data_IF_459406748435
#
_entry.id   IF_459406748435
#
_cell.length_a   1.000
_cell.length_b   1.000
_cell.length_c   1.000
_cell.angle_alpha   90.00
_cell.angle_beta   90.00
_cell.angle_gamma   90.00
#
_symmetry.space_group_name_H-M   'P 1'
#
loop_
_entity.id
_entity.type
_entity.pdbx_description
1 polymer ?
#
# COMPACT_ATOMS: atom_id res chain seq x y z
N UNK A 1 -13.80 37.84 -0.10
CA UNK A 1 -13.07 37.14 0.21
C UNK A 1 -11.71 36.49 -0.47
N UNK A 2 -10.50 36.22 0.63
CA UNK A 2 -9.19 36.53 -0.51
C UNK A 2 -9.20 34.84 -0.36
N UNK A 3 -8.59 34.62 -2.32
CA UNK A 3 -7.68 33.90 -2.58
C UNK A 3 -7.42 32.79 -1.49
N UNK A 4 -6.84 33.34 -0.40
CA UNK A 4 -5.26 33.29 0.54
C UNK A 4 -6.43 31.68 1.37
N UNK A 5 -7.21 31.98 1.41
CA UNK A 5 -8.45 30.91 2.36
C UNK A 5 -8.36 29.37 2.05
N UNK A 6 -8.52 29.57 0.24
CA UNK A 6 -8.15 28.14 -0.18
C UNK A 6 -6.96 27.66 -0.64
N UNK A 7 -6.05 28.29 -0.01
CA UNK A 7 -4.71 28.03 -0.76
C UNK A 7 -4.48 26.30 -0.14
N UNK A 8 -3.88 25.51 -1.11
CA UNK A 8 -3.67 24.21 -1.54
C UNK A 8 -2.49 24.04 -0.33
N UNK A 9 -1.54 24.71 0.42
CA UNK A 9 -0.68 24.23 1.46
C UNK A 9 -1.01 23.70 2.70
N UNK A 10 -2.10 23.99 2.94
CA UNK A 10 -2.79 23.65 4.21
C UNK A 10 -3.77 22.43 3.79
N UNK A 11 -3.73 22.15 2.39
CA UNK A 11 -4.24 21.05 2.71
C UNK A 11 -3.94 19.21 2.58
N UNK A 12 -4.32 18.56 2.88
CA UNK A 12 -3.86 17.43 3.42
C UNK A 12 -3.65 16.96 2.12
N UNK A 13 -2.47 15.82 1.76
CA UNK A 13 -2.14 15.20 0.94
C UNK A 13 -2.98 14.35 -0.06
N UNK A 14 -3.29 14.57 -1.05
CA UNK A 14 -4.11 13.47 -1.98
C UNK A 14 -3.81 12.36 -1.77
N UNK A 15 -4.73 11.37 -1.25
CA UNK A 15 -4.95 10.41 -0.87
C UNK A 15 -4.05 9.09 -1.66
N UNK A 16 -3.74 8.85 -2.70
CA UNK A 16 -2.98 8.59 -3.48
C UNK A 16 -1.70 8.77 -3.15
N UNK A 17 -0.90 9.97 -2.91
CA UNK A 17 0.39 10.27 -2.40
C UNK A 17 0.77 9.55 -1.25
N UNK A 18 -0.86 9.25 -0.19
CA UNK A 18 -0.46 8.79 1.13
C UNK A 18 -0.87 7.49 1.14
N UNK A 19 -1.13 6.83 -0.10
CA UNK A 19 -0.93 5.30 -0.07
C UNK A 19 0.32 4.78 -0.66
N UNK A 20 0.81 5.25 -0.91
CA UNK A 20 2.45 5.30 -1.80
C UNK A 20 3.34 5.27 -0.64
N UNK A 21 3.10 6.57 0.00
CA UNK A 21 4.30 6.67 1.52
C UNK A 21 3.79 5.71 2.96
N UNK A 22 2.84 5.06 2.66
CA UNK A 22 2.58 3.80 3.68
C UNK A 22 3.18 2.78 2.90
N UNK A 23 3.07 2.28 1.59
CA UNK A 23 3.41 0.73 0.77
C UNK A 23 5.18 1.15 0.73
N UNK A 24 5.61 2.40 0.18
CA UNK A 24 7.12 2.10 0.60
C UNK A 24 7.57 1.89 2.05
N UNK A 25 6.98 1.77 3.05
CA UNK A 25 7.09 1.68 4.31
C UNK A 25 7.23 -0.22 4.69
N UNK A 26 6.63 -0.53 3.58
CA UNK A 26 6.24 -2.01 4.17
C UNK A 26 7.65 -2.78 3.43
N UNK A 27 8.18 -3.45 4.52
CA UNK A 27 9.42 -4.23 4.75
C UNK A 27 9.50 -5.03 3.15
N UNK A 28 10.71 -5.48 2.81
CA UNK A 28 11.23 -6.65 2.02
C UNK A 28 11.08 -7.57 2.71
N UNK A 29 10.02 -8.47 2.14
CA UNK A 29 9.45 -9.78 2.49
C UNK A 29 8.52 -10.00 3.76
N UNK A 30 7.55 -8.60 3.29
CA UNK A 30 6.75 -8.81 4.48
C UNK A 30 5.53 -7.78 3.35
N UNK A 31 4.16 -8.13 3.64
CA UNK A 31 3.06 -7.67 2.94
C UNK A 31 2.03 -7.37 3.87
N UNK A 32 1.47 -6.20 3.01
CA UNK A 32 -0.03 -6.14 3.75
C UNK A 32 -1.30 -6.06 2.80
N UNK A 33 -2.00 -5.69 3.53
CA UNK A 33 -3.53 -6.06 2.72
C UNK A 33 -3.98 -4.80 2.34
N UNK A 34 -5.27 -4.41 0.84
CA UNK A 34 -5.16 -3.55 0.67
C UNK A 34 -6.55 -2.51 1.64
N UNK A 35 -6.48 -3.75 2.72
CA UNK A 35 -7.55 -3.17 3.70
C UNK A 35 -6.52 -2.54 4.88
N UNK A 36 -5.47 -3.21 5.01
CA UNK A 36 -4.57 -2.87 6.33
C UNK A 36 -3.88 -1.48 6.06
N UNK A 37 -3.78 -0.75 4.66
CA UNK A 37 -2.78 0.47 4.09
C UNK A 37 -4.19 1.20 4.38
N UNK A 38 -5.36 0.55 3.81
CA UNK A 38 -6.38 1.90 4.21
C UNK A 38 -6.38 2.21 5.49
N UNK A 39 -6.34 1.29 6.47
CA UNK A 39 -7.18 1.36 7.76
C UNK A 39 -5.92 1.85 8.67
N UNK A 40 -4.76 2.05 8.15
CA UNK A 40 -3.42 2.86 8.88
C UNK A 40 -3.65 4.26 7.94
N UNK A 41 -3.93 4.40 7.57
CA UNK A 41 -4.05 6.11 6.69
C UNK A 41 -6.19 6.19 7.26
N UNK A 42 -6.57 6.09 8.27
CA UNK A 42 -7.77 6.42 9.34
C UNK A 42 -9.32 6.48 7.72
N UNK A 43 -9.09 5.59 6.93
CA UNK A 43 -9.79 4.91 5.70
C UNK A 43 -10.87 3.76 5.80
N UNK A 44 -10.72 3.15 7.02
CA UNK A 44 -11.28 1.88 7.14
C UNK A 44 -11.64 1.00 5.54
N UNK A 45 -12.77 1.62 4.81
CA UNK A 45 -13.49 1.31 3.83
C UNK A 45 -12.66 1.66 2.67
N UNK A 46 -11.37 2.04 2.51
CA UNK A 46 -10.72 2.83 1.49
C UNK A 46 -10.11 1.35 1.18
N UNK A 47 -10.48 0.30 1.23
CA UNK A 47 -9.48 -0.72 0.52
C UNK A 47 -9.53 -0.74 -1.13
N UNK A 48 -10.53 -0.75 -1.36
CA UNK A 48 -10.53 -0.01 -2.97
C UNK A 48 -10.01 1.21 -3.70
N UNK A 49 -9.92 1.94 -2.60
CA UNK A 49 -9.22 2.95 -3.21
C UNK A 49 -7.53 3.36 -3.23
N UNK A 50 -7.39 2.10 -2.30
CA UNK A 50 -5.96 2.18 -2.18
C UNK A 50 -5.48 1.35 -3.38
N UNK A 51 -6.47 0.24 -4.09
CA UNK A 51 -6.08 -1.09 -5.53
C UNK A 51 -5.76 0.10 -6.32
N UNK A 52 -6.90 1.33 -6.28
CA UNK A 52 -6.76 2.28 -7.64
C UNK A 52 -5.80 3.34 -7.50
N UNK A 53 -5.45 3.23 -6.55
CA UNK A 53 -4.00 4.28 -6.42
C UNK A 53 -2.91 3.47 -6.98
N UNK A 54 -3.14 2.38 -6.79
CA UNK A 54 -1.77 1.29 -7.13
C UNK A 54 -1.70 1.10 -8.55
N UNK A 55 -2.89 1.05 -8.64
CA UNK A 55 -3.06 0.65 -10.46
C UNK A 55 -2.86 1.68 -11.19
N UNK A 56 -2.63 3.33 -10.36
CA UNK A 56 -2.62 4.56 -11.54
C UNK A 56 -0.75 4.52 -11.39
N UNK A 57 0.09 3.75 -10.60
CA UNK A 57 1.34 3.70 -10.51
C UNK A 57 1.81 3.82 -12.18
N UNK A 58 3.02 4.82 -12.43
CA UNK A 58 3.57 4.97 -13.83
C UNK A 58 4.84 5.30 -13.24
N UNK A 59 6.05 5.28 -14.00
CA UNK A 59 6.92 5.94 -13.69
C UNK A 59 7.57 7.36 -14.08
N UNK A 60 8.41 7.59 -12.79
CA UNK A 60 9.20 6.72 -12.42
C UNK A 60 8.66 6.37 -10.59
N UNK A 61 7.41 6.57 -10.49
CA UNK A 61 6.98 6.23 -9.20
C UNK A 61 6.70 4.69 -8.95
N UNK A 62 6.71 4.39 -10.40
CA UNK A 62 6.35 2.63 -9.99
C UNK A 62 7.46 1.89 -9.82
N UNK A 63 8.84 2.34 -10.07
CA UNK A 63 9.90 1.51 -10.02
C UNK A 63 10.26 1.90 -8.29
N UNK A 64 9.34 3.13 -7.41
CA UNK A 64 10.02 3.67 -6.33
C UNK A 64 8.60 2.99 -5.01
N UNK A 65 7.50 2.70 -5.52
CA UNK A 65 6.79 1.86 -4.69
C UNK A 65 6.44 0.56 -4.95
N UNK A 66 6.59 -0.40 -3.88
CA UNK A 66 6.87 -1.95 -3.86
C UNK A 66 5.61 -2.43 -3.91
N UNK A 67 4.49 -2.39 -4.81
CA UNK A 67 3.09 -2.27 -5.06
C UNK A 67 3.16 -3.71 -4.74
N UNK A 68 3.81 -4.64 -5.67
CA UNK A 68 3.92 -5.95 -5.53
C UNK A 68 3.42 -6.42 -3.96
N UNK A 69 3.84 -5.66 -2.60
CA UNK A 69 3.85 -6.14 -1.26
C UNK A 69 2.45 -5.92 -0.59
N UNK A 70 1.70 -5.64 -1.57
CA UNK A 70 -0.01 -5.44 -1.35
C UNK A 70 -0.47 -6.22 -1.86
N UNK A 71 -1.41 -7.25 -0.96
CA UNK A 71 -2.43 -8.09 -1.73
C UNK A 71 -3.38 -8.62 -0.73
N UNK A 72 -4.13 -9.18 -1.46
CA UNK A 72 -5.57 -9.66 -0.88
C UNK A 72 -5.77 -9.93 0.64
N UNK A 73 -7.16 -9.35 1.00
CA UNK A 73 -7.37 -10.34 2.77
C UNK A 73 -6.89 -11.79 2.51
N UNK A 74 -7.06 -12.42 1.74
CA UNK A 74 -7.01 -13.97 1.28
C UNK A 74 -5.75 -14.25 1.40
N UNK A 75 -4.67 -13.41 1.42
CA UNK A 75 -3.33 -13.77 1.03
C UNK A 75 -2.98 -13.95 -0.27
N UNK A 76 -3.59 -13.58 -1.11
CA UNK A 76 -3.39 -14.34 -2.56
C UNK A 76 -3.47 -13.08 -3.45
N UNK A 77 -2.00 -13.11 -4.35
CA UNK A 77 -2.17 -12.00 -5.16
C UNK A 77 -2.90 -11.81 -6.33
N UNK A 78 -3.33 -10.27 -6.36
CA UNK A 78 -4.21 -9.70 -7.16
C UNK A 78 -3.48 -8.96 -8.27
N UNK A 79 -4.73 -8.85 -9.40
CA UNK A 79 -3.57 -8.46 -10.67
C UNK A 79 -4.38 -7.16 -10.72
N UNK A 80 -4.14 -6.40 -11.36
CA UNK A 80 -5.02 -4.82 -11.84
C UNK A 80 -3.96 -4.16 -13.13
N UNK A 81 -4.70 -3.45 -14.19
CA UNK A 81 -4.09 -2.71 -15.41
C UNK A 81 -2.85 -3.00 -15.95
N UNK A 82 -2.37 -4.27 -16.01
CA UNK A 82 -1.11 -4.18 -16.36
C UNK A 82 0.16 -5.02 -16.07
N UNK A 83 -0.82 -4.96 -14.24
CA UNK A 83 0.32 -5.63 -13.11
C UNK A 83 -0.14 -6.74 -12.74
N UNK A 84 0.31 -7.95 -13.01
CA UNK A 84 0.12 -9.21 -13.31
C UNK A 84 0.34 -9.88 -11.96
N UNK A 85 -0.71 -11.05 -11.42
CA UNK A 85 -1.08 -11.81 -10.44
C UNK A 85 0.63 -12.70 -10.43
N UNK A 86 0.96 -12.85 -11.34
CA UNK A 86 2.24 -13.70 -11.26
C UNK A 86 3.78 -13.05 -11.33
N UNK A 87 3.52 -11.87 -11.86
CA UNK A 87 4.67 -10.94 -11.48
C UNK A 87 4.68 -10.64 -10.38
N UNK A 88 3.52 -10.47 -9.57
CA UNK A 88 3.51 -9.84 -7.86
C UNK A 88 3.96 -11.11 -7.09
N UNK A 89 3.78 -12.53 -7.71
CA UNK A 89 4.13 -13.39 -7.01
C UNK A 89 5.80 -13.75 -7.37
N UNK A 90 6.61 -13.55 -8.48
CA UNK A 90 7.82 -13.61 -8.77
C UNK A 90 8.70 -12.42 -7.73
N UNK A 91 7.82 -11.30 -7.77
CA UNK A 91 8.64 -10.56 -7.32
C UNK A 91 8.64 -10.35 -5.42
N UNK A 92 7.85 -10.94 -5.09
CA UNK A 92 7.70 -11.70 -3.90
C UNK A 92 8.03 -13.03 -3.03
N UNK A 93 8.51 -13.61 -4.34
CA UNK A 93 9.25 -14.84 -4.04
C UNK A 93 10.28 -14.85 -4.02
N UNK A 94 11.22 -13.85 -4.84
CA UNK A 94 12.41 -13.25 -4.74
C UNK A 94 12.82 -12.66 -3.34
N UNK A 95 11.65 -12.22 -2.37
CA UNK A 95 12.02 -11.75 -1.36
C UNK A 95 11.97 -12.53 -0.08
N UNK A 96 11.53 -13.56 -0.73
CA UNK A 96 11.70 -14.83 0.30
C UNK A 96 10.43 -15.44 0.74
N UNK A 97 9.09 -14.81 0.18
CA UNK A 97 7.78 -14.97 0.68
C UNK A 97 7.50 -16.02 -0.10
N UNK A 98 6.89 -16.94 1.14
CA UNK A 98 6.76 -18.58 0.33
C UNK A 98 4.38 -18.47 0.15
N UNK A 99 4.53 -19.57 -1.14
CA UNK A 99 3.44 -19.67 -1.64
C UNK A 99 2.81 -21.25 -1.48
N UNK A 100 1.95 -21.13 -0.52
CA UNK A 100 1.47 -22.80 -0.67
C UNK A 100 1.10 -22.92 -2.36
N UNK A 101 0.36 -24.52 -2.06
CA UNK A 101 0.01 -24.90 -3.76
C UNK A 101 -1.57 -24.32 -3.99
N UNK A 102 -2.15 -23.33 -3.01
CA UNK A 102 -3.40 -22.83 -3.51
C UNK A 102 -2.84 -21.01 -3.86
N UNK A 103 -1.50 -20.66 -3.87
CA UNK A 103 -1.45 -19.30 -3.91
C UNK A 103 -1.55 -18.45 -3.00
N UNK A 104 -1.56 -18.78 -2.27
CA UNK A 104 -2.13 -18.20 -0.82
C UNK A 104 -0.49 -17.87 0.29
N UNK A 105 -0.56 -16.73 0.80
CA UNK A 105 0.58 -16.58 1.68
C UNK A 105 0.52 -16.57 2.62
N UNK A 106 1.39 -17.31 3.75
CA UNK A 106 0.47 -17.25 5.21
C UNK A 106 0.74 -15.76 5.83
N UNK A 107 -0.35 -15.01 6.12
CA UNK A 107 -0.22 -13.99 6.39
C UNK A 107 0.06 -13.93 7.73
N UNK A 108 0.01 -14.84 8.73
CA UNK A 108 0.54 -14.79 10.07
C UNK A 108 2.14 -14.80 10.09
N UNK A 109 2.63 -15.06 9.40
CA UNK A 109 3.83 -15.11 9.22
C UNK A 109 4.69 -13.84 8.55
N UNK A 110 4.51 -13.56 7.27
CA UNK A 110 4.69 -12.17 6.66
C UNK A 110 4.12 -11.09 6.66
N UNK A 111 2.95 -11.09 7.37
CA UNK A 111 2.22 -9.05 7.49
C UNK A 111 3.02 -8.25 8.40
N UNK A 112 3.14 -7.63 7.64
CA UNK A 112 3.70 -6.03 8.22
C UNK A 112 2.59 -5.84 9.18
N UNK A 113 3.61 -5.22 10.42
CA UNK A 113 2.62 -5.05 11.50
C UNK A 113 2.60 -3.79 11.33
N UNK A 114 2.54 -3.00 10.36
CA UNK A 114 2.36 -1.48 10.12
C UNK A 114 2.95 -0.93 10.80
N UNK A 115 3.11 0.93 11.03
CA UNK A 115 4.06 1.34 11.57
C UNK A 115 4.27 1.51 12.74
N UNK A 116 5.56 2.03 13.05
CA UNK A 116 5.70 1.99 14.58
C UNK A 116 5.01 3.38 15.29
N UNK A 117 5.05 3.45 16.46
CA UNK A 117 3.71 4.39 16.81
C UNK A 117 4.05 5.93 16.50
N UNK A 118 5.73 5.99 16.79
CA UNK A 118 6.04 7.94 16.21
C UNK A 118 5.68 7.93 15.05
N UNK A 119 5.73 7.22 13.90
CA UNK A 119 5.58 7.69 12.83
C UNK A 119 3.77 7.33 12.62
N UNK A 120 3.35 6.55 13.24
CA UNK A 120 1.64 6.45 13.32
C UNK A 120 1.13 8.08 13.57
N UNK A 121 1.80 8.61 14.64
CA UNK A 121 1.56 10.14 15.06
C UNK A 121 1.89 11.01 14.26
N UNK A 122 3.10 10.75 13.82
CA UNK A 122 3.52 11.82 12.36
C UNK A 122 2.90 11.95 11.33
N UNK A 123 2.00 10.63 10.84
CA UNK A 123 1.14 10.23 9.42
C UNK A 123 -0.04 11.13 10.07
N UNK A 124 -0.27 10.95 11.22
CA UNK A 124 -1.65 12.38 11.76
C UNK A 124 -1.51 12.88 11.56
N UNK A 125 -0.71 13.75 11.58
CA UNK A 125 -0.04 15.27 11.37
C UNK A 125 -0.67 15.76 10.12
N UNK A 126 -0.56 14.95 9.26
CA UNK A 126 -0.58 14.89 7.89
C UNK A 126 -1.98 14.90 6.86
N UNK A 127 -2.56 14.25 7.69
CA UNK A 127 -4.15 14.50 7.93
C UNK A 127 -4.64 15.12 8.60
#
# INVERSE_FOLDING_TARGET
>A
MSVADVRPRRSTPPFHRLVYRVVRRVPRGKVVTYGQVAAILGQPRGARAVGMALSALRPPLLALVPWHRVINATGRCSHRDGLSAAMQRDLLEREGVRFDRRGTVDLRRVRWQGPRHEWKTRLRHLL
#
